data_IF_830230598897
#
_entry.id   IF_830230598897
#
_cell.length_a   1.000
_cell.length_b   1.000
_cell.length_c   1.000
_cell.angle_alpha   90.00
_cell.angle_beta   90.00
_cell.angle_gamma   90.00
#
_symmetry.space_group_name_H-M   'P 1'
#
loop_
_entity.id
_entity.type
_entity.pdbx_description
1 polymer ?
#
# COMPACT_ATOMS: atom_id res chain seq x y z
N UNK A 1 20.40 25.00 35.54
CA UNK A 1 20.12 24.41 34.35
C UNK A 1 19.63 23.09 33.85
N UNK A 2 18.31 22.63 34.23
CA UNK A 2 18.05 21.03 34.16
C UNK A 2 18.53 20.93 32.17
N UNK A 3 19.31 19.97 31.89
CA UNK A 3 19.39 20.20 30.80
C UNK A 3 18.87 19.43 29.51
N UNK A 4 19.04 20.09 28.61
CA UNK A 4 18.28 19.81 27.13
C UNK A 4 18.20 18.28 26.70
N UNK A 5 17.19 18.01 28.07
CA UNK A 5 16.93 16.11 27.62
C UNK A 5 15.76 15.76 27.11
N UNK A 6 15.59 15.12 26.21
CA UNK A 6 14.16 14.44 26.10
C UNK A 6 13.31 13.83 27.23
N UNK A 7 12.33 14.68 27.32
CA UNK A 7 11.36 14.07 28.54
C UNK A 7 11.68 12.30 28.86
N UNK A 8 11.92 12.25 30.02
CA UNK A 8 11.79 10.39 30.03
C UNK A 8 10.39 9.62 29.48
N UNK A 9 9.40 10.46 29.79
CA UNK A 9 8.12 9.72 29.27
C UNK A 9 7.97 9.67 27.75
N UNK A 10 9.00 10.09 26.95
CA UNK A 10 9.06 9.51 25.46
C UNK A 10 9.82 8.66 25.67
N UNK A 11 10.52 7.54 26.60
CA UNK A 11 11.75 7.03 26.15
C UNK A 11 10.69 5.72 27.32
N UNK A 12 9.94 6.37 28.15
CA UNK A 12 8.82 4.98 28.31
C UNK A 12 8.02 4.65 26.93
N UNK A 13 7.12 5.83 26.26
CA UNK A 13 5.87 5.43 25.13
C UNK A 13 6.74 4.41 24.11
N UNK A 14 8.26 4.89 24.05
CA UNK A 14 9.09 3.58 22.75
C UNK A 14 9.43 2.36 23.07
N UNK A 15 9.92 2.56 24.46
CA UNK A 15 9.96 1.16 24.95
C UNK A 15 8.88 0.32 25.16
N UNK A 16 7.23 1.16 25.34
CA UNK A 16 6.18 0.06 24.98
C UNK A 16 5.67 -0.34 23.54
N UNK A 17 6.07 0.64 22.50
CA UNK A 17 6.15 0.50 21.21
C UNK A 17 7.03 -0.86 21.03
N UNK A 18 8.00 -0.74 21.50
CA UNK A 18 8.99 -2.12 21.34
C UNK A 18 8.73 -3.54 21.83
N UNK A 19 7.94 -3.57 23.46
CA UNK A 19 7.64 -4.37 23.28
C UNK A 19 6.07 -4.98 22.63
N UNK A 20 5.36 -3.97 21.79
CA UNK A 20 4.33 -4.49 21.05
C UNK A 20 4.66 -5.19 19.74
N UNK A 21 5.95 -4.60 19.40
CA UNK A 21 6.29 -5.07 18.41
C UNK A 21 7.23 -5.94 18.43
N UNK A 22 7.89 -6.82 19.89
CA UNK A 22 8.29 -8.33 19.56
C UNK A 22 6.69 -9.14 19.80
N UNK A 23 5.96 -8.65 20.30
CA UNK A 23 4.74 -9.41 20.65
C UNK A 23 3.82 -9.46 18.81
N UNK A 24 4.02 -8.41 18.33
CA UNK A 24 3.53 -8.78 16.84
C UNK A 24 4.32 -9.77 15.56
N UNK A 25 5.41 -9.38 15.84
CA UNK A 25 6.39 -10.40 15.14
C UNK A 25 6.13 -11.69 15.59
N UNK A 26 6.46 -11.97 16.94
CA UNK A 26 6.43 -13.93 17.81
C UNK A 26 5.04 -14.09 16.51
N UNK A 27 3.85 -13.26 16.76
CA UNK A 27 2.35 -13.33 16.22
C UNK A 27 2.50 -13.83 14.48
N UNK A 28 3.46 -12.58 13.57
CA UNK A 28 3.12 -12.95 12.68
C UNK A 28 4.04 -14.46 12.13
N UNK A 29 5.13 -14.18 12.91
CA UNK A 29 6.06 -15.74 12.40
C UNK A 29 5.19 -17.31 12.75
N UNK A 30 4.40 -17.32 14.17
CA UNK A 30 3.69 -18.22 14.01
C UNK A 30 2.56 -18.62 13.20
N UNK A 31 2.08 -17.69 12.02
CA UNK A 31 0.84 -17.53 11.19
C UNK A 31 1.66 -17.44 10.08
N UNK A 32 1.03 -18.51 9.03
CA UNK A 32 1.88 -18.60 7.89
C UNK A 32 0.86 -17.69 6.81
N UNK A 33 -0.21 -17.42 6.92
CA UNK A 33 -1.22 -16.15 6.02
C UNK A 33 -0.26 -14.80 6.40
N UNK A 34 0.06 -14.35 7.52
CA UNK A 34 0.46 -13.27 8.03
C UNK A 34 1.77 -13.18 7.30
N UNK A 35 2.65 -13.77 7.32
CA UNK A 35 4.02 -14.28 6.89
C UNK A 35 3.77 -14.04 4.93
N UNK A 36 2.88 -14.35 4.52
CA UNK A 36 2.53 -14.17 2.87
C UNK A 36 1.70 -12.79 2.72
N UNK A 37 0.84 -12.28 3.54
CA UNK A 37 0.95 -10.93 3.80
C UNK A 37 1.84 -9.55 3.95
N UNK A 38 2.87 -9.77 4.47
CA UNK A 38 3.98 -9.00 4.85
C UNK A 38 5.28 -9.27 3.54
N UNK A 39 5.26 -10.54 3.34
CA UNK A 39 5.77 -10.61 2.41
C UNK A 39 5.87 -9.91 0.97
N UNK A 40 4.48 -10.43 0.56
CA UNK A 40 3.65 -9.73 -0.89
C UNK A 40 3.64 -8.11 -0.51
N UNK A 41 3.62 -7.16 0.16
CA UNK A 41 3.61 -6.04 1.10
C UNK A 41 5.33 -5.70 0.57
N UNK A 42 6.30 -6.50 1.47
CA UNK A 42 7.85 -6.49 1.37
C UNK A 42 8.20 -6.30 -0.48
N UNK A 43 7.78 -7.58 -1.28
CA UNK A 43 7.37 -7.52 -2.27
C UNK A 43 7.51 -6.37 -3.15
N UNK A 44 6.65 -5.77 -2.87
CA UNK A 44 6.23 -3.91 -3.39
C UNK A 44 7.04 -3.25 -2.94
N UNK A 45 7.29 -3.15 -2.05
CA UNK A 45 7.68 -2.24 -1.38
C UNK A 45 9.34 -2.20 -2.12
N UNK A 46 10.04 -3.70 -2.65
CA UNK A 46 11.15 -3.63 -3.29
C UNK A 46 10.89 -3.03 -4.67
N UNK A 47 9.66 -3.48 -5.42
CA UNK A 47 9.50 -2.97 -6.82
C UNK A 47 9.46 -2.00 -7.07
N UNK A 48 8.82 -1.00 -5.99
CA UNK A 48 8.66 0.37 -6.28
C UNK A 48 10.09 1.28 -5.94
N UNK A 49 10.55 0.50 -4.94
CA UNK A 49 11.87 0.84 -4.54
C UNK A 49 12.93 0.95 -6.05
N UNK A 50 13.21 -0.33 -6.75
CA UNK A 50 13.37 -0.81 -8.06
C UNK A 50 13.20 -0.07 -9.24
N UNK A 51 11.90 -0.01 -9.09
CA UNK A 51 11.29 1.02 -10.29
C UNK A 51 11.77 1.99 -10.32
N UNK A 52 12.03 2.80 -9.37
CA UNK A 52 12.75 4.31 -9.15
C UNK A 52 13.64 4.28 -9.27
N UNK A 53 14.58 3.34 -9.34
CA UNK A 53 16.42 3.30 -9.63
C UNK A 53 16.89 2.86 -10.91
N UNK A 54 16.07 1.94 -11.54
CA UNK A 54 16.26 1.27 -13.09
C UNK A 54 15.80 0.93 -13.89
N UNK A 55 14.69 2.57 -13.43
CA UNK A 55 14.30 3.09 -14.67
C UNK A 55 14.41 4.15 -14.96
N UNK A 56 14.99 4.34 -16.50
CA UNK A 56 15.27 5.73 -16.58
C UNK A 56 13.85 6.28 -17.40
N UNK A 57 13.53 7.52 -16.58
CA UNK A 57 12.35 8.33 -16.98
C UNK A 57 12.99 9.16 -18.44
N UNK A 58 11.49 8.52 -19.56
CA UNK A 58 11.63 9.25 -21.06
C UNK A 58 10.79 10.64 -20.20
N UNK A 59 10.25 11.47 -19.92
CA UNK A 59 9.57 12.36 -19.40
C UNK A 59 8.97 12.65 -18.27
N UNK A 60 8.29 13.53 -17.77
CA UNK A 60 8.26 14.46 -16.71
C UNK A 60 7.50 13.66 -15.89
N UNK A 61 6.03 13.05 -17.14
CA UNK A 61 4.99 12.18 -16.71
C UNK A 61 5.67 11.12 -15.34
N UNK A 62 6.39 10.26 -16.18
CA UNK A 62 6.74 8.95 -15.16
C UNK A 62 7.86 9.48 -13.90
N UNK A 63 8.18 11.00 -14.15
CA UNK A 63 9.01 11.19 -12.58
C UNK A 63 7.77 11.55 -11.84
N UNK A 64 6.95 12.36 -12.00
CA UNK A 64 5.89 12.36 -11.32
C UNK A 64 5.16 11.41 -10.28
N UNK A 65 4.97 10.18 -11.47
CA UNK A 65 4.59 8.59 -11.01
C UNK A 65 5.74 8.39 -9.95
N UNK A 66 6.96 8.38 -10.18
CA UNK A 66 7.63 7.98 -8.69
C UNK A 66 7.50 8.47 -8.03
N UNK A 67 7.23 9.77 -8.03
CA UNK A 67 7.14 10.65 -6.91
C UNK A 67 5.83 9.64 -6.16
N UNK A 68 4.99 9.57 -6.86
CA UNK A 68 3.57 9.28 -6.21
C UNK A 68 4.32 7.75 -6.03
N UNK A 69 5.11 6.77 -6.13
CA UNK A 69 5.73 5.93 -5.84
C UNK A 69 6.34 5.62 -4.80
N UNK A 70 7.19 6.89 -4.32
CA UNK A 70 8.00 7.22 -3.15
C UNK A 70 7.09 7.34 -2.24
N UNK A 71 6.12 7.70 -2.53
CA UNK A 71 5.05 8.30 -1.13
C UNK A 71 4.35 7.03 -0.59
N UNK A 72 4.07 6.28 -1.71
CA UNK A 72 2.82 5.19 -1.50
C UNK A 72 4.80 4.18 -0.27
N UNK A 73 5.74 3.79 -1.50
CA UNK A 73 6.81 2.89 -0.46
C UNK A 73 6.62 3.74 1.11
N UNK A 74 7.29 5.16 1.26
CA UNK A 74 7.28 5.47 2.63
C UNK A 74 5.74 5.31 3.65
N UNK A 75 4.94 5.53 3.24
CA UNK A 75 3.43 5.21 3.59
C UNK A 75 3.35 3.52 4.25
N UNK A 76 3.78 3.03 3.21
CA UNK A 76 3.99 1.56 3.83
C UNK A 76 4.56 0.90 4.55
N UNK A 77 5.62 1.84 4.75
CA UNK A 77 6.98 1.77 5.57
C UNK A 77 6.53 1.97 7.17
N UNK A 78 5.89 3.23 7.05
CA UNK A 78 5.14 3.84 8.17
C UNK A 78 3.82 2.91 8.81
N UNK A 79 3.02 2.46 7.55
CA UNK A 79 1.68 1.83 8.29
C UNK A 79 2.49 0.41 8.79
N UNK A 80 3.31 0.01 8.70
CA UNK A 80 3.99 -1.45 9.24
C UNK A 80 4.93 -0.96 10.19
N UNK A 81 5.39 -0.05 10.58
CA UNK A 81 6.15 0.45 11.80
C UNK A 81 4.84 0.86 12.95
N UNK A 82 3.85 1.48 12.35
CA UNK A 82 2.44 1.75 13.23
C UNK A 82 1.72 0.72 13.69
N UNK A 83 1.67 -1.00 12.44
CA UNK A 83 0.80 -1.46 12.97
C UNK A 83 1.66 -2.30 14.21
N UNK A 84 3.16 -3.13 13.64
CA UNK A 84 3.90 -3.45 14.60
C UNK A 84 3.63 -3.13 15.76
N UNK A 85 4.54 -1.65 15.88
CA UNK A 85 4.28 -0.78 17.45
C UNK A 85 2.96 -1.02 18.13
N UNK A 86 1.78 -1.19 17.45
CA UNK A 86 0.58 -1.22 18.51
C UNK A 86 -0.51 -0.19 18.35
N UNK A 87 -0.20 0.85 17.27
CA UNK A 87 -0.94 2.28 17.59
C UNK A 87 -1.64 1.60 15.09
N UNK A 88 -2.25 0.90 15.61
CA UNK A 88 -3.50 -0.06 14.50
C UNK A 88 -4.29 1.17 13.78
N UNK A 89 -5.20 2.20 14.55
CA UNK A 89 -6.11 3.06 14.26
C UNK A 89 -4.92 4.19 13.39
N UNK A 90 -3.83 4.46 14.04
CA UNK A 90 -3.34 5.56 13.29
C UNK A 90 -2.45 4.87 12.37
N UNK A 91 -2.10 3.77 12.00
CA UNK A 91 -1.72 2.71 10.69
C UNK A 91 -2.75 3.33 9.39
N UNK A 92 -3.99 3.03 10.31
CA UNK A 92 -5.00 3.12 9.25
C UNK A 92 -4.95 4.41 8.51
N UNK A 93 -4.05 5.63 8.81
CA UNK A 93 -4.38 6.74 7.85
C UNK A 93 -3.59 6.89 7.04
N UNK A 94 -2.93 5.85 7.04
CA UNK A 94 -1.04 5.77 5.93
C UNK A 94 -1.73 4.68 4.83
N UNK A 95 -2.48 3.72 5.26
CA UNK A 95 -2.90 2.66 4.56
C UNK A 95 -3.88 3.34 3.90
N UNK A 96 -5.17 4.54 4.40
CA UNK A 96 -6.37 5.38 3.40
C UNK A 96 -5.18 5.86 2.45
N UNK A 97 -4.31 6.48 2.57
CA UNK A 97 -3.35 7.42 1.87
C UNK A 97 -2.55 6.65 0.69
N UNK A 98 -2.53 5.17 0.74
CA UNK A 98 -2.13 4.35 -0.16
C UNK A 98 -3.32 4.29 -1.17
N UNK A 99 -4.43 4.08 -0.72
CA UNK A 99 -5.51 3.78 -1.26
C UNK A 99 -5.62 4.95 -2.35
N UNK A 100 -5.76 5.99 -1.57
CA UNK A 100 -6.43 7.09 -2.71
C UNK A 100 -5.74 7.37 -3.31
N UNK A 101 -4.03 7.26 -3.51
CA UNK A 101 -3.02 7.37 -4.12
C UNK A 101 -2.85 6.16 -5.36
N UNK A 102 -3.33 4.93 -4.77
CA UNK A 102 -3.61 4.09 -6.00
C UNK A 102 -4.76 4.45 -6.95
N UNK A 103 -5.94 4.76 -5.94
CA UNK A 103 -6.92 5.27 -7.31
C UNK A 103 -6.79 6.61 -8.03
N UNK A 104 -5.94 7.98 -7.52
CA UNK A 104 -5.55 8.60 -8.38
C UNK A 104 -3.82 7.88 -9.50
N UNK A 105 -3.61 7.12 -9.37
CA UNK A 105 -2.58 6.43 -10.32
C UNK A 105 -3.35 5.97 -10.84
N UNK A 106 -4.43 4.89 -10.90
CA UNK A 106 -5.86 4.24 -11.69
C UNK A 106 -6.28 5.15 -12.74
N UNK A 107 -6.45 6.20 -12.04
CA UNK A 107 -7.35 7.65 -12.78
C UNK A 107 -6.52 8.04 -14.34
N UNK A 108 -4.94 8.47 -13.38
CA UNK A 108 -4.13 8.97 -14.35
C UNK A 108 -3.66 7.45 -15.44
N UNK A 109 -3.91 6.25 -15.85
CA UNK A 109 -4.14 5.31 -16.06
C UNK A 109 -4.82 5.51 -17.40
N UNK A 110 -6.08 6.07 -17.40
CA UNK A 110 -6.94 6.08 -18.46
C UNK A 110 -6.37 7.70 -19.81
N UNK A 111 -5.67 8.32 -19.07
CA UNK A 111 -4.91 9.43 -20.27
C UNK A 111 -3.59 10.21 -19.67
N UNK A 112 -3.03 10.14 -20.12
CA UNK A 112 -1.40 10.76 -19.82
C UNK A 112 -1.79 11.94 -19.31
N UNK A 113 -2.18 12.78 -19.89
CA UNK A 113 -2.63 14.57 -19.74
C UNK A 113 -3.65 14.54 -18.66
N UNK A 114 -4.03 13.50 -17.91
CA UNK A 114 -4.14 13.72 -16.83
C UNK A 114 -3.07 14.07 -15.53
N UNK A 115 -2.39 13.65 -15.71
CA UNK A 115 -0.88 13.87 -15.13
C UNK A 115 -0.30 15.14 -15.11
N UNK A 116 -0.29 15.79 -16.00
CA UNK A 116 -0.11 16.88 -16.31
C UNK A 116 -0.95 18.01 -15.94
N UNK A 117 -2.48 17.75 -16.02
CA UNK A 117 -3.06 19.07 -15.50
C UNK A 117 -3.07 18.95 -13.97
N UNK A 118 -3.25 17.51 -13.64
CA UNK A 118 -3.13 17.43 -11.97
C UNK A 118 -2.11 18.39 -11.32
N UNK A 119 -0.53 18.57 -12.17
CA UNK A 119 0.51 19.34 -11.76
C UNK A 119 0.37 20.65 -12.14
N UNK A 120 -0.28 21.15 -13.02
CA UNK A 120 -0.41 22.27 -13.32
C UNK A 120 -1.44 23.12 -13.11
N UNK A 121 -2.66 22.73 -12.39
CA UNK A 121 -3.62 23.37 -12.28
C UNK A 121 -3.46 23.51 -10.58
N UNK A 122 -4.41 24.60 -10.06
CA UNK A 122 -3.90 25.55 -8.85
C UNK A 122 -4.78 24.42 -7.76
N UNK A 123 -4.30 24.66 -6.51
CA UNK A 123 -4.68 24.30 -5.73
C UNK A 123 -6.22 23.81 -5.38
N UNK A 124 -7.02 25.00 -5.51
CA UNK A 124 -8.37 25.13 -5.45
C UNK A 124 -9.06 24.21 -6.66
N UNK A 125 -8.16 24.08 -7.94
CA UNK A 125 -8.94 23.63 -9.08
C UNK A 125 -8.09 22.56 -8.96
N UNK A 126 -7.49 21.77 -8.39
CA UNK A 126 -6.82 19.95 -8.09
C UNK A 126 -7.72 19.42 -7.35
N UNK A 127 -8.25 20.02 -6.11
CA UNK A 127 -9.33 20.18 -5.07
C UNK A 127 -10.90 19.51 -6.07
N UNK A 128 -11.28 20.52 -6.69
CA UNK A 128 -12.41 20.27 -7.39
C UNK A 128 -12.43 19.19 -8.50
N UNK A 129 -10.99 18.78 -9.40
CA UNK A 129 -10.90 18.20 -10.83
C UNK A 129 -10.64 16.66 -10.15
N UNK A 130 -9.54 16.52 -9.09
CA UNK A 130 -8.82 15.43 -8.70
C UNK A 130 -9.41 15.14 -7.41
N UNK A 131 -10.41 15.81 -6.45
CA UNK A 131 -10.56 15.38 -5.54
C UNK A 131 -11.43 13.89 -5.71
N UNK A 132 -11.29 12.98 -4.07
CA UNK A 132 -10.90 11.53 -4.13
C UNK A 132 -12.43 11.15 -4.59
N UNK A 133 -13.50 11.77 -4.31
CA UNK A 133 -14.83 11.48 -4.32
C UNK A 133 -15.07 11.63 -6.19
N UNK A 134 -14.54 12.19 -6.93
CA UNK A 134 -14.66 12.37 -8.55
C UNK A 134 -13.57 11.32 -9.15
N UNK A 135 -12.51 11.13 -8.46
CA UNK A 135 -11.74 10.04 -8.94
C UNK A 135 -12.38 8.77 -8.75
N UNK A 136 -12.86 8.17 -7.74
CA UNK A 136 -13.72 7.43 -7.53
C UNK A 136 -14.76 7.09 -8.51
N UNK A 137 -15.71 8.41 -8.86
CA UNK A 137 -16.63 8.11 -9.25
C UNK A 137 -16.19 7.44 -10.96
N UNK A 138 -15.08 8.34 -11.39
CA UNK A 138 -14.89 8.34 -12.94
C UNK A 138 -14.16 7.10 -13.04
N UNK A 139 -13.62 6.57 -12.18
CA UNK A 139 -12.86 4.80 -11.83
C UNK A 139 -14.51 4.32 -12.13
N UNK A 140 -15.34 4.30 -11.15
CA UNK A 140 -16.70 3.39 -11.17
C UNK A 140 -17.57 3.06 -12.27
N UNK A 141 -17.27 4.41 -13.11
CA UNK A 141 -17.93 4.92 -14.35
C UNK A 141 -17.41 4.18 -15.85
N UNK A 142 -15.76 4.37 -15.49
CA UNK A 142 -15.15 3.48 -16.45
C UNK A 142 -14.99 2.06 -16.40
N UNK A 143 -15.44 1.27 -15.37
CA UNK A 143 -15.21 -0.05 -15.34
C UNK A 143 -16.71 -0.59 -15.23
N UNK A 144 -17.62 0.00 -15.37
CA UNK A 144 -18.93 0.13 -15.22
C UNK A 144 -19.39 -0.81 -13.90
N UNK A 145 -18.97 -0.06 -12.96
CA UNK A 145 -19.27 -0.33 -11.36
C UNK A 145 -20.37 -0.09 -11.38
N UNK A 146 -21.32 -0.29 -10.95
CA UNK A 146 -22.60 0.30 -10.11
C UNK A 146 -23.02 0.14 -8.27
N UNK A 147 -21.65 -0.62 -8.36
CA UNK A 147 -22.02 -1.23 -6.11
C UNK A 147 -21.13 -0.17 -5.68
N UNK A 148 -20.24 0.71 -6.39
CA UNK A 148 -19.35 1.50 -5.42
C UNK A 148 -18.41 0.88 -4.41
N UNK A 149 -17.87 -0.11 -4.71
CA UNK A 149 -17.09 -1.24 -3.95
C UNK A 149 -15.60 -0.11 -3.53
N UNK A 150 -15.33 0.88 -4.02
CA UNK A 150 -14.20 1.67 -3.88
C UNK A 150 -14.94 2.88 -3.06
N UNK A 151 -15.87 3.68 -2.87
CA UNK A 151 -16.85 4.29 -1.81
C UNK A 151 -16.54 3.79 -0.87
N UNK A 152 -17.38 1.93 -0.82
CA UNK A 152 -17.22 1.09 0.25
C UNK A 152 -15.93 1.28 1.09
N UNK A 153 -14.93 0.75 0.62
CA UNK A 153 -13.30 0.93 0.61
C UNK A 153 -12.99 2.25 1.57
N UNK A 154 -12.89 3.38 0.52
CA UNK A 154 -12.54 4.55 1.23
C UNK A 154 -13.50 4.95 2.91
N UNK A 155 -14.84 4.46 2.68
CA UNK A 155 -15.72 5.16 3.75
C UNK A 155 -15.29 4.19 5.13
N UNK A 156 -15.00 2.69 5.10
CA UNK A 156 -14.13 2.05 5.99
C UNK A 156 -13.07 2.72 6.83
N UNK A 157 -12.00 2.78 6.35
CA UNK A 157 -11.18 3.41 6.15
C UNK A 157 -11.12 5.29 7.06
N UNK A 158 -11.84 5.63 6.62
CA UNK A 158 -12.09 6.86 6.43
C UNK A 158 -13.23 6.85 8.15
N UNK A 159 -13.55 6.28 8.36
CA UNK A 159 -14.34 6.11 9.49
C UNK A 159 -13.68 5.40 10.51
N UNK A 160 -13.04 4.77 10.75
CA UNK A 160 -12.37 4.04 11.39
C UNK A 160 -10.82 4.25 11.95
N UNK A 161 -10.23 4.79 10.82
CA UNK A 161 -9.06 5.78 11.35
C UNK A 161 -8.90 7.01 10.43
N UNK A 162 -9.45 8.08 10.66
CA UNK A 162 -9.08 8.87 10.04
C UNK A 162 -10.06 10.14 10.69
N UNK A 163 -11.39 9.87 10.98
CA UNK A 163 -12.66 10.94 11.44
C UNK A 163 -12.87 10.72 12.72
N UNK A 164 -13.17 11.53 13.39
CA UNK A 164 -13.35 11.20 15.31
C UNK A 164 -14.50 10.80 15.36
N UNK A 165 -14.85 9.25 14.65
CA UNK A 165 -16.19 8.89 14.91
C UNK A 165 -16.11 7.66 16.01
N UNK A 166 -17.53 7.47 16.56
CA UNK A 166 -17.92 6.21 17.70
C UNK A 166 -17.27 4.91 16.71
N UNK A 167 -17.20 4.19 15.79
CA UNK A 167 -16.41 3.38 15.32
C UNK A 167 -15.51 3.35 15.04
N UNK A 168 -14.64 4.37 14.77
CA UNK A 168 -12.95 4.45 15.04
C UNK A 168 -12.38 4.58 16.56
N UNK A 169 -13.35 4.95 17.83
CA UNK A 169 -12.97 5.06 19.04
C UNK A 169 -13.08 3.03 19.25
N UNK A 170 -13.29 2.14 18.40
CA UNK A 170 -13.25 0.76 18.59
C UNK A 170 -12.19 0.43 18.75
N UNK A 171 -11.11 0.85 17.67
CA UNK A 171 -9.64 0.28 17.09
C UNK A 171 -8.86 1.20 18.62
N UNK A 172 -9.17 1.67 19.29
CA UNK A 172 -8.68 2.17 20.48
C UNK A 172 -8.38 1.16 21.67
N UNK A 173 -9.38 0.00 21.49
CA UNK A 173 -10.10 -0.62 22.78
C UNK A 173 -9.48 -2.06 22.56
N UNK A 174 -8.35 -2.46 23.49
CA UNK A 174 -7.69 -3.75 23.59
C UNK A 174 -9.14 -4.54 23.75
N UNK A 175 -10.13 -4.92 24.37
CA UNK A 175 -11.42 -6.17 23.78
C UNK A 175 -12.58 -4.95 23.65
N UNK A 176 -13.48 -5.78 23.26
CA UNK A 176 -14.96 -5.35 23.31
C UNK A 176 -15.40 -4.59 24.12
N UNK A 177 -15.58 -3.48 24.50
CA UNK A 177 -16.20 -2.42 25.97
C UNK A 177 -15.73 -1.72 27.15
N UNK A 178 -13.84 -2.42 26.85
CA UNK A 178 -12.93 -1.80 27.46
C UNK A 178 -13.02 -0.62 26.97
N UNK A 179 -12.40 0.06 28.21
CA UNK A 179 -12.05 1.52 28.04
C UNK A 179 -10.75 1.55 27.00
N UNK A 180 -10.89 3.33 26.35
CA UNK A 180 -9.87 3.10 25.54
C UNK A 180 -8.26 3.58 26.13
N UNK A 181 -7.48 2.39 25.19
CA UNK A 181 -5.89 2.91 25.54
C UNK A 181 -5.10 3.78 24.81
N UNK A 182 -4.47 4.28 25.81
CA UNK A 182 -3.62 5.50 25.33
C UNK A 182 -2.02 5.36 25.06
N UNK A 183 -1.23 5.39 23.96
CA UNK A 183 -0.33 4.75 23.45
C UNK A 183 -0.42 3.23 22.79
N UNK A 184 0.98 2.36 22.59
CA UNK A 184 1.00 1.36 22.13
C UNK A 184 0.45 0.37 22.41
N UNK A 185 0.25 -0.49 22.30
CA UNK A 185 -0.86 -1.52 22.51
C UNK A 185 -0.81 -2.90 21.81
N UNK A 186 -0.76 -4.12 22.15
CA UNK A 186 -1.10 -5.27 21.54
C UNK A 186 -2.37 -5.44 21.52
N UNK A 187 -2.90 -5.95 20.15
CA UNK A 187 -4.08 -6.80 19.88
C UNK A 187 -4.04 -7.81 18.57
N UNK A 188 -3.73 -9.26 18.74
CA UNK A 188 -4.08 -9.76 17.34
C UNK A 188 -4.69 -9.88 16.17
N UNK A 189 -6.15 -9.26 17.12
CA UNK A 189 -7.19 -9.03 15.57
C UNK A 189 -6.77 -7.92 15.17
N UNK A 190 -6.52 -6.87 15.80
CA UNK A 190 -6.32 -5.41 15.10
C UNK A 190 -4.93 -5.58 14.47
N UNK A 191 -3.58 -6.21 14.86
CA UNK A 191 -2.66 -6.71 14.32
C UNK A 191 -3.00 -7.41 12.46
N UNK A 192 -3.64 -8.81 12.62
CA UNK A 192 -4.02 -9.25 11.67
C UNK A 192 -4.77 -8.46 10.23
N UNK A 193 -5.98 -7.79 10.92
CA UNK A 193 -7.23 -7.06 9.85
C UNK A 193 -6.13 -5.81 9.28
N UNK A 194 -5.12 -4.70 10.57
CA UNK A 194 -4.35 -4.15 9.56
C UNK A 194 -3.39 -4.45 8.50
N UNK A 195 -2.77 -5.49 8.90
CA UNK A 195 -1.70 -6.34 7.87
C UNK A 195 -2.53 -6.74 6.22
N UNK A 196 -3.76 -7.48 6.71
CA UNK A 196 -4.42 -7.84 5.40
C UNK A 196 -5.06 -6.71 4.75
N UNK A 197 -5.54 -5.56 5.57
CA UNK A 197 -5.64 -4.34 4.96
C UNK A 197 -4.86 -3.64 4.12
N UNK A 198 -3.33 -3.55 4.99
CA UNK A 198 -2.40 -2.75 4.20
C UNK A 198 -2.15 -3.47 3.05
N UNK A 199 -1.39 -4.74 2.64
CA UNK A 199 -1.51 -5.99 1.66
C UNK A 199 -2.60 -5.83 0.54
N UNK A 200 -3.76 -5.75 1.25
CA UNK A 200 -4.88 -5.38 -0.12
C UNK A 200 -4.79 -3.89 -1.46
N UNK A 201 -4.41 -2.59 -0.28
CA UNK A 201 -4.13 -1.10 -0.24
C UNK A 201 -2.44 -1.04 -1.48
N UNK A 202 -1.86 -2.00 -0.68
CA UNK A 202 -0.14 -2.13 -1.33
C UNK A 202 -0.47 -2.79 -2.51
N UNK A 203 -1.24 -4.06 -2.89
CA UNK A 203 -1.43 -4.49 -4.40
C UNK A 203 -2.19 -3.81 -5.00
N UNK A 204 -3.27 -3.23 -5.14
CA UNK A 204 -3.82 -2.34 -5.85
C UNK A 204 -2.54 -1.07 -6.17
N UNK A 205 -2.02 -0.57 -5.62
CA UNK A 205 -1.51 0.71 -5.53
C UNK A 205 -0.17 0.22 -6.46
N UNK A 206 0.12 -1.06 -6.37
CA UNK A 206 1.69 -1.64 -7.57
C UNK A 206 0.69 -1.76 -9.04
N UNK A 207 -0.53 -2.10 -9.15
CA UNK A 207 -1.11 -2.63 -10.00
C UNK A 207 -1.44 -1.28 -11.02
N UNK A 208 -1.68 -0.26 -10.10
CA UNK A 208 -2.15 0.96 -10.82
C UNK A 208 -0.19 1.23 -11.30
N UNK A 209 0.37 1.72 -10.46
CA UNK A 209 1.64 1.74 -10.60
C UNK A 209 2.73 1.31 -11.62
N UNK A 210 2.57 -0.07 -11.96
CA UNK A 210 2.96 -0.90 -13.04
C UNK A 210 2.72 -0.44 -14.15
N UNK A 211 1.92 0.57 -14.66
CA UNK A 211 1.28 0.33 -15.91
C UNK A 211 2.20 1.47 -16.60
N UNK A 212 2.75 2.19 -15.97
CA UNK A 212 3.65 3.50 -16.23
C UNK A 212 5.01 3.62 -16.59
N UNK A 213 5.35 2.28 -16.38
CA UNK A 213 6.96 1.52 -16.50
C UNK A 213 6.85 -0.18 -17.01
N UNK A 214 6.85 0.01 -18.57
CA UNK A 214 6.84 -1.00 -19.38
C UNK A 214 8.35 -1.79 -18.88
N UNK A 215 8.39 -3.11 -18.89
CA UNK A 215 9.86 -3.59 -18.82
C UNK A 215 10.45 -3.61 -19.92
N UNK A 216 11.85 -3.25 -20.01
CA UNK A 216 12.85 -3.08 -21.39
C UNK A 216 13.89 -3.71 -21.14
N UNK A 217 14.73 -4.11 -19.86
CA UNK A 217 15.75 -4.60 -19.56
C UNK A 217 15.53 -5.79 -19.00
N UNK A 218 16.52 -6.83 -18.84
CA UNK A 218 16.36 -8.24 -18.21
C UNK A 218 15.71 -8.12 -17.09
N UNK A 219 17.21 -7.26 -16.34
CA UNK A 219 16.63 -7.33 -14.48
C UNK A 219 14.75 -6.74 -14.59
N UNK A 220 14.44 -6.00 -15.18
CA UNK A 220 13.12 -5.49 -14.86
C UNK A 220 12.10 -6.57 -15.63
N UNK A 221 12.60 -7.34 -16.51
CA UNK A 221 11.83 -8.67 -16.88
C UNK A 221 12.00 -9.51 -15.61
N UNK A 222 12.54 -10.15 -15.30
CA UNK A 222 13.05 -10.76 -14.46
C UNK A 222 12.27 -10.52 -12.82
N UNK A 223 12.25 -8.99 -12.77
CA UNK A 223 11.60 -8.50 -11.24
C UNK A 223 9.83 -9.04 -11.88
N UNK A 224 9.64 -8.26 -12.91
CA UNK A 224 7.64 -8.38 -13.39
C UNK A 224 7.40 -9.88 -12.86
N UNK A 225 8.60 -10.44 -13.66
CA UNK A 225 8.36 -12.36 -13.29
C UNK A 225 7.87 -12.70 -12.12
N UNK A 226 8.98 -12.63 -11.01
CA UNK A 226 9.11 -12.37 -9.88
C UNK A 226 7.89 -11.66 -9.28
N UNK A 227 7.41 -11.08 -9.56
CA UNK A 227 6.16 -10.07 -8.81
C UNK A 227 4.96 -11.21 -9.76
N UNK A 228 4.71 -11.48 -10.65
CA UNK A 228 3.28 -12.29 -11.41
C UNK A 228 3.44 -13.66 -10.45
N UNK A 229 4.91 -14.18 -10.70
CA UNK A 229 4.70 -15.45 -9.80
C UNK A 229 4.32 -15.71 -8.04
N UNK A 230 4.82 -14.35 -7.22
CA UNK A 230 4.74 -14.11 -5.95
C UNK A 230 2.79 -14.02 -5.91
N UNK A 231 2.22 -12.78 -6.72
CA UNK A 231 1.03 -12.51 -6.90
C UNK A 231 -0.26 -13.28 -6.87
N UNK A 232 0.24 -14.14 -8.21
CA UNK A 232 -0.60 -15.89 -8.21
C UNK A 232 -0.32 -16.86 -7.08
N UNK A 233 0.54 -16.63 -6.63
CA UNK A 233 0.53 -17.78 -5.15
C UNK A 233 -0.19 -17.54 -4.11
N UNK A 234 -0.12 -16.12 -4.14
CA UNK A 234 -0.35 -14.77 -3.03
C UNK A 234 -2.00 -14.99 -3.15
N UNK A 235 -2.58 -14.58 -4.27
CA UNK A 235 -3.92 -15.11 -4.54
C UNK A 235 -5.01 -16.35 -4.42
N UNK A 236 -3.87 -16.80 -4.85
CA UNK A 236 -4.61 -18.80 -4.75
C UNK A 236 -4.82 -18.88 -3.67
N UNK A 237 -3.61 -18.79 -2.14
CA UNK A 237 -4.04 -18.92 -1.11
C UNK A 237 -4.93 -18.14 -0.19
N UNK A 238 -4.92 -16.74 -0.46
CA UNK A 238 -5.58 -16.25 0.28
C UNK A 238 -6.84 -16.24 0.05
N UNK A 239 -6.99 -16.34 -1.38
CA UNK A 239 -8.45 -16.66 -1.78
C UNK A 239 -9.50 -17.55 -1.90
N UNK A 240 -8.40 -18.83 -2.46
CA UNK A 240 -9.22 -20.33 -2.34
C UNK A 240 -9.44 -19.90 -4.06
N UNK A 241 -8.64 -19.32 -5.02
CA UNK A 241 -8.42 -19.05 -6.02
C UNK A 241 -8.11 -19.13 -7.25
N UNK A 242 -7.85 -20.32 -8.33
CA UNK A 242 -6.96 -20.81 -9.12
C UNK A 242 -6.56 -19.40 -10.11
N UNK A 243 -5.86 -19.08 -10.41
CA UNK A 243 -5.08 -18.08 -11.13
C UNK A 243 -4.65 -18.56 -12.42
N UNK A 244 -4.99 -17.89 -13.60
CA UNK A 244 -4.25 -17.97 -15.07
C UNK A 244 -2.94 -17.49 -15.11
N UNK A 245 -2.29 -18.28 -15.61
CA UNK A 245 -0.86 -18.19 -15.95
C UNK A 245 0.02 -17.61 -17.02
N UNK A 246 -1.08 -17.10 -17.53
CA UNK A 246 -0.77 -16.77 -19.24
C UNK A 246 0.61 -15.58 -19.39
N UNK A 247 -0.09 -14.99 -18.36
CA UNK A 247 1.16 -13.54 -18.33
C UNK A 247 2.58 -14.20 -18.04
N UNK A 248 2.32 -14.93 -16.90
CA UNK A 248 4.12 -15.60 -16.56
C UNK A 248 4.24 -16.36 -17.04
N UNK A 249 3.66 -17.29 -18.73
CA UNK A 249 4.44 -17.67 -19.58
C UNK A 249 4.42 -16.63 -20.89
N UNK A 250 4.15 -15.94 -21.11
CA UNK A 250 4.60 -14.74 -21.92
C UNK A 250 5.61 -13.92 -21.21
N UNK A 251 5.99 -13.18 -19.83
CA UNK A 251 7.14 -13.02 -19.60
C UNK A 251 8.73 -14.28 -19.85
N UNK A 252 8.09 -15.68 -19.18
CA UNK A 252 9.23 -16.31 -18.81
C UNK A 252 9.45 -16.57 -21.03
N UNK A 253 9.07 -16.53 -21.67
CA UNK A 253 9.17 -16.50 -23.27
C UNK A 253 9.52 -15.72 -23.70
N UNK A 254 9.82 -14.65 -22.94
CA UNK A 254 10.63 -13.26 -23.38
C UNK A 254 11.61 -13.03 -23.04
N UNK A 255 11.95 -13.45 -21.78
CA UNK A 255 13.03 -13.71 -20.78
C UNK A 255 14.39 -14.64 -22.00
N UNK A 256 13.41 -15.96 -22.24
CA UNK A 256 14.26 -16.83 -22.86
C UNK A 256 14.78 -16.53 -23.94
N UNK A 257 14.18 -15.48 -24.56
CA UNK A 257 14.77 -14.87 -26.01
C UNK A 257 16.00 -13.94 -25.58
N UNK A 258 15.57 -13.13 -24.56
CA UNK A 258 16.49 -12.19 -23.95
C UNK A 258 17.90 -12.76 -23.70
N UNK A 259 18.09 -13.60 -22.91
CA UNK A 259 18.96 -14.74 -22.39
C UNK A 259 19.58 -15.18 -23.43
N UNK A 260 19.13 -15.50 -24.31
CA UNK A 260 20.07 -16.30 -25.75
C UNK A 260 21.42 -16.06 -26.12
N UNK A 261 22.75 -16.57 -25.78
CA UNK A 261 24.17 -16.19 -26.08
C UNK A 261 24.39 -16.32 -27.86
N UNK A 262 24.29 -14.51 -28.13
CA UNK A 262 24.76 -14.23 -29.24
C UNK A 262 24.10 -12.49 -29.69
N UNK A 263 23.32 -12.38 -29.13
CA UNK A 263 22.70 -10.77 -29.08
C UNK A 263 23.14 -10.36 -27.79
#
# INVERSE_FOLDING_TARGET
>A
MAGNKIPENLGFLHSGEEVARGKSIDFIEGHEDLLQHVGMIEMIMDLLQFYRMDYAEKDENQLIIKLLGARIFNAQGAALKLILGGYYQAAGLQIRDILETAFLLDYFSTDDALIQRWKLVSEQERTKEFGQAKIRQALDDRDGFTEKKRMEHYKLLSSIAAHPTFAGFTMLRPTPGADAHMGPFYVPELLTATIQELVKVSVAAWESFKWFFKPETIPQYRATLRYLETSVEWVEKTYEKKMDRRDIEAVRSILKELERPGK
#
